data_IF_647679535781
#
_entry.id   IF_647679535781
#
_cell.length_a   1.000
_cell.length_b   1.000
_cell.length_c   1.000
_cell.angle_alpha   90.00
_cell.angle_beta   90.00
_cell.angle_gamma   90.00
#
_symmetry.space_group_name_H-M   'P 1'
#
loop_
_entity.id
_entity.type
_entity.pdbx_description
1 polymer ?
#
# COMPACT_ATOMS: atom_id res chain seq x y z
N UNK A 1 6.59 16.88 -25.23
CA UNK A 1 7.30 16.01 -25.32
C UNK A 1 7.98 15.56 -24.22
N UNK A 2 7.97 15.19 -23.23
CA UNK A 2 8.87 14.98 -21.79
C UNK A 2 9.82 13.98 -21.80
N UNK A 3 11.16 14.52 -22.35
CA UNK A 3 12.54 13.62 -22.08
C UNK A 3 13.31 14.09 -21.17
N UNK A 4 14.04 12.84 -20.45
CA UNK A 4 15.05 13.04 -19.85
C UNK A 4 16.48 11.82 -20.58
N UNK A 5 17.27 12.14 -19.68
CA UNK A 5 18.70 11.02 -20.09
C UNK A 5 19.37 12.18 -21.31
N UNK A 6 20.59 11.18 -21.88
CA UNK A 6 20.90 10.27 -21.11
C UNK A 6 21.32 10.66 -19.90
N UNK A 7 21.45 8.95 -18.89
CA UNK A 7 21.94 8.43 -17.36
C UNK A 7 23.24 8.17 -17.46
N UNK A 8 24.36 8.93 -16.38
CA UNK A 8 25.26 8.45 -16.68
C UNK A 8 25.91 7.78 -15.46
N UNK A 9 25.67 7.88 -14.42
CA UNK A 9 25.82 7.58 -13.03
C UNK A 9 25.55 6.35 -13.28
N UNK A 10 26.28 5.23 -12.35
CA UNK A 10 25.88 3.71 -12.18
C UNK A 10 24.99 3.59 -11.23
N UNK A 11 23.98 2.91 -10.86
CA UNK A 11 23.49 2.16 -10.12
C UNK A 11 23.01 3.77 -9.21
N UNK A 12 22.78 4.90 -9.56
CA UNK A 12 21.87 5.84 -9.50
C UNK A 12 20.05 5.44 -9.51
N UNK A 13 19.21 6.01 -8.84
CA UNK A 13 17.81 6.18 -9.12
C UNK A 13 17.76 7.25 -9.60
N UNK A 14 16.66 7.15 -10.61
CA UNK A 14 16.59 8.97 -11.63
C UNK A 14 14.57 8.86 -11.54
N UNK A 15 14.22 9.99 -10.40
CA UNK A 15 12.97 10.00 -10.52
C UNK A 15 12.58 11.41 -11.32
N UNK A 16 11.40 11.34 -11.91
CA UNK A 16 10.54 12.59 -12.88
C UNK A 16 9.31 12.89 -12.15
N UNK A 17 8.74 13.45 -11.92
CA UNK A 17 7.59 13.77 -11.93
C UNK A 17 6.86 14.38 -12.82
N UNK A 18 5.77 14.51 -13.43
CA UNK A 18 4.80 15.49 -14.24
C UNK A 18 3.51 15.23 -13.84
N UNK A 19 2.58 16.43 -13.47
CA UNK A 19 0.88 16.56 -13.66
C UNK A 19 0.74 16.16 -15.04
N UNK A 20 -0.27 15.11 -15.31
CA UNK A 20 -1.37 15.50 -16.55
C UNK A 20 -2.76 14.94 -16.00
N UNK A 21 -3.26 15.11 -17.20
CA UNK A 21 -4.88 14.93 -17.21
C UNK A 21 -5.10 13.60 -16.19
N UNK A 22 -5.98 13.13 -15.72
CA UNK A 22 -6.79 11.93 -15.22
C UNK A 22 -7.15 11.06 -16.28
N UNK A 23 -7.26 12.07 -17.63
CA UNK A 23 -8.37 10.91 -18.75
C UNK A 23 -7.26 10.70 -20.09
N UNK A 24 -5.91 11.66 -19.41
CA UNK A 24 -5.08 11.44 -20.77
C UNK A 24 -4.54 10.11 -20.68
N UNK A 25 -4.56 9.72 -22.11
CA UNK A 25 -3.71 8.19 -22.66
C UNK A 25 -2.40 9.01 -22.70
N UNK A 26 -1.74 8.09 -21.95
CA UNK A 26 -0.37 8.30 -22.34
C UNK A 26 0.62 7.52 -23.37
N UNK A 27 1.96 7.81 -23.36
CA UNK A 27 2.59 6.58 -24.32
C UNK A 27 4.32 6.98 -23.66
N UNK A 28 4.59 6.30 -22.64
CA UNK A 28 6.36 5.94 -22.02
C UNK A 28 7.25 5.31 -23.15
N UNK A 29 8.30 6.16 -23.37
CA UNK A 29 9.13 5.21 -24.14
C UNK A 29 10.31 4.90 -23.50
N UNK A 30 11.11 3.69 -22.87
CA UNK A 30 12.57 3.75 -22.18
C UNK A 30 13.46 3.41 -23.69
N UNK A 31 14.54 3.59 -23.76
CA UNK A 31 15.46 3.40 -24.41
C UNK A 31 16.94 2.84 -23.79
N UNK A 32 17.51 2.11 -24.45
CA UNK A 32 19.12 1.59 -24.07
C UNK A 32 19.77 1.71 -24.89
N UNK A 33 21.16 2.20 -25.03
CA UNK A 33 21.86 2.33 -26.37
C UNK A 33 22.82 0.97 -26.32
N UNK A 34 22.61 0.37 -25.22
CA UNK A 34 23.81 -1.23 -25.16
C UNK A 34 22.71 -2.15 -25.76
N UNK A 35 21.67 -1.95 -26.45
CA UNK A 35 20.82 -2.78 -26.12
C UNK A 35 20.80 -4.24 -25.85
N UNK A 36 20.58 -4.13 -24.58
CA UNK A 36 20.73 -4.89 -23.55
C UNK A 36 19.42 -4.53 -22.39
N UNK A 37 19.09 -3.66 -22.66
CA UNK A 37 18.53 -3.30 -21.79
C UNK A 37 18.84 -2.33 -20.15
N UNK A 38 18.12 -2.21 -19.50
CA UNK A 38 18.46 -1.79 -18.07
C UNK A 38 19.15 -2.98 -17.05
N UNK A 39 18.70 -4.53 -17.20
CA UNK A 39 18.31 -5.70 -16.50
C UNK A 39 18.47 -6.76 -17.50
N UNK A 40 18.93 -7.77 -17.13
CA UNK A 40 19.09 -8.68 -15.81
C UNK A 40 20.15 -9.37 -15.84
N UNK A 41 20.99 -9.69 -16.96
CA UNK A 41 22.43 -10.60 -17.15
C UNK A 41 23.48 -9.65 -16.54
N UNK A 42 23.28 -8.67 -16.76
CA UNK A 42 24.27 -7.66 -15.75
C UNK A 42 23.74 -6.89 -15.15
N UNK A 43 23.03 -6.59 -14.39
CA UNK A 43 22.33 -5.71 -13.01
C UNK A 43 21.19 -5.90 -12.65
N UNK A 44 20.61 -5.40 -11.57
CA UNK A 44 19.05 -5.33 -11.44
C UNK A 44 18.63 -3.75 -11.64
N UNK A 45 18.57 -3.30 -12.57
CA UNK A 45 17.95 -2.09 -13.12
C UNK A 45 17.18 -2.11 -13.38
N UNK A 46 15.76 -1.39 -13.26
CA UNK A 46 14.21 -1.12 -13.57
C UNK A 46 14.06 0.31 -13.78
N UNK A 47 12.77 0.15 -13.87
CA UNK A 47 11.93 1.23 -14.46
C UNK A 47 10.45 0.66 -13.71
N UNK A 48 10.43 1.87 -13.01
CA UNK A 48 8.69 1.72 -13.33
C UNK A 48 8.06 3.43 -13.17
N UNK A 49 6.33 3.12 -13.77
CA UNK A 49 5.80 4.30 -13.95
C UNK A 49 4.47 4.50 -12.97
N UNK A 50 4.82 5.26 -12.74
CA UNK A 50 3.60 5.76 -11.13
C UNK A 50 2.70 6.73 -11.70
N UNK A 51 1.43 6.41 -11.20
CA UNK A 51 0.24 7.51 -11.73
C UNK A 51 -0.48 7.13 -10.70
N UNK A 52 -0.57 8.52 -10.15
CA UNK A 52 -1.20 8.41 -8.58
C UNK A 52 -1.12 7.85 -7.24
N UNK A 53 0.20 7.33 -7.71
CA UNK A 53 0.82 6.17 -5.99
C UNK A 53 0.60 4.70 -6.87
N UNK A 54 -0.33 4.77 -8.21
CA UNK A 54 -0.13 3.34 -8.83
C UNK A 54 1.25 3.04 -9.71
N UNK A 55 1.83 1.52 -9.53
CA UNK A 55 2.79 1.20 -10.20
C UNK A 55 1.94 0.92 -11.79
N UNK A 56 2.17 1.34 -12.80
CA UNK A 56 1.41 0.95 -13.83
C UNK A 56 2.09 0.00 -14.77
N UNK A 57 3.55 0.22 -14.63
CA UNK A 57 4.63 -0.41 -15.58
C UNK A 57 5.60 -0.59 -14.52
N UNK A 58 6.17 -1.66 -14.66
CA UNK A 58 7.58 -2.25 -14.54
C UNK A 58 8.26 -2.91 -15.18
N UNK A 59 9.37 -3.03 -15.49
CA UNK A 59 9.95 -3.48 -16.21
C UNK A 59 11.92 -3.42 -16.39
N UNK A 60 12.53 -3.48 -17.34
CA UNK A 60 14.22 -3.56 -17.30
C UNK A 60 14.48 -4.09 -18.18
N UNK A 61 13.90 -5.66 -18.33
CA UNK A 61 14.76 -6.01 -19.72
C UNK A 61 13.64 -6.04 -20.86
N UNK A 62 14.57 -5.21 -21.80
CA UNK A 62 14.59 -5.15 -23.33
C UNK A 62 15.60 -4.68 -23.73
N UNK A 63 15.59 -5.04 -25.54
CA UNK A 63 16.66 -4.90 -25.98
C UNK A 63 16.65 -2.89 -26.03
N UNK A 64 16.68 -2.74 -27.14
CA UNK A 64 17.07 -1.12 -27.90
C UNK A 64 15.57 -0.11 -27.19
N UNK A 65 14.47 -0.80 -26.95
CA UNK A 65 13.11 0.16 -26.52
C UNK A 65 12.37 -0.75 -26.40
N UNK A 66 11.51 -0.03 -25.05
CA UNK A 66 10.14 -0.72 -24.72
C UNK A 66 9.29 0.45 -24.57
N UNK A 67 7.99 0.52 -25.14
CA UNK A 67 6.98 1.43 -25.20
C UNK A 67 6.02 0.98 -24.84
N UNK A 68 5.07 1.48 -23.67
CA UNK A 68 3.81 1.17 -22.64
C UNK A 68 2.75 2.26 -22.53
N UNK A 69 1.83 1.92 -22.95
CA UNK A 69 0.62 3.09 -22.80
C UNK A 69 0.17 2.93 -21.62
N UNK A 70 -0.35 4.32 -20.95
CA UNK A 70 -0.92 4.69 -19.55
C UNK A 70 -1.54 5.47 -19.53
N UNK A 71 -2.38 5.20 -18.74
CA UNK A 71 -3.57 6.53 -17.97
C UNK A 71 -4.96 5.46 -18.78
N UNK A 72 -5.82 6.54 -19.43
CA UNK A 72 -7.37 5.79 -19.81
C UNK A 72 -6.78 6.22 -21.44
N UNK A 73 -6.46 5.17 -21.70
CA UNK A 73 -6.14 4.26 -22.80
C UNK A 73 -7.55 3.51 -23.80
N UNK A 74 -8.17 3.87 -23.24
CA UNK A 74 -9.57 2.88 -23.16
C UNK A 74 -10.94 3.30 -22.39
N UNK A 75 -10.99 4.91 -23.18
CA UNK A 75 -12.01 5.29 -22.32
C UNK A 75 -13.67 5.17 -22.60
N UNK A 76 -13.76 3.64 -22.95
CA UNK A 76 -15.44 3.36 -22.67
C UNK A 76 -15.60 1.81 -22.66
N UNK A 77 -14.39 1.08 -21.34
CA UNK A 77 -14.16 -0.22 -21.21
C UNK A 77 -15.30 -1.14 -20.44
N UNK A 78 -16.04 -0.59 -19.97
CA UNK A 78 -17.25 -1.32 -19.39
C UNK A 78 -18.91 -0.56 -19.76
N UNK A 79 -19.89 -1.10 -19.67
CA UNK A 79 -21.54 -0.41 -19.53
C UNK A 79 -21.73 0.08 -18.93
N UNK A 80 -22.61 1.31 -19.08
CA UNK A 80 -23.10 2.23 -18.14
C UNK A 80 -23.39 1.37 -16.60
N UNK A 81 -23.78 0.02 -16.65
CA UNK A 81 -24.00 -0.60 -15.44
C UNK A 81 -22.87 -1.61 -14.75
N UNK A 82 -21.69 -1.32 -15.29
CA UNK A 82 -20.78 -2.48 -14.92
C UNK A 82 -19.34 -1.26 -14.66
N UNK A 83 -18.46 -1.38 -13.63
CA UNK A 83 -17.67 -1.56 -13.15
C UNK A 83 -16.56 -1.69 -13.47
N UNK A 84 -15.23 -0.92 -13.83
CA UNK A 84 -13.81 -1.84 -14.08
C UNK A 84 -13.11 -2.50 -13.15
N UNK A 85 -13.05 -3.91 -12.54
CA UNK A 85 -12.38 -4.39 -11.04
C UNK A 85 -10.56 -4.25 -12.26
N UNK A 86 -9.63 -3.95 -11.36
CA UNK A 86 -8.32 -3.88 -11.72
C UNK A 86 -7.39 -4.37 -10.49
N UNK A 87 -6.92 -5.94 -10.93
CA UNK A 87 -6.05 -6.40 -10.02
C UNK A 87 -4.81 -6.29 -10.27
N UNK A 88 -4.00 -5.88 -9.34
CA UNK A 88 -2.42 -5.52 -9.69
C UNK A 88 -1.47 -6.45 -8.26
N UNK A 89 -0.46 -7.27 -9.30
CA UNK A 89 0.01 -8.31 -8.63
C UNK A 89 1.20 -7.85 -8.53
N UNK A 90 1.96 -7.33 -7.60
CA UNK A 90 4.02 -7.50 -7.96
C UNK A 90 4.33 -9.04 -7.01
N UNK A 91 4.83 -9.75 -7.65
CA UNK A 91 5.19 -10.98 -7.05
C UNK A 91 7.20 -10.37 -6.22
N UNK A 92 7.10 -10.97 -5.37
CA UNK A 92 8.33 -11.23 -4.70
C UNK A 92 9.66 -12.38 -5.77
N UNK A 93 10.47 -12.89 -4.45
CA UNK A 93 11.02 -13.40 -5.39
C UNK A 93 10.93 -14.95 -5.83
N UNK A 94 9.37 -15.08 -5.21
CA UNK A 94 9.26 -16.47 -5.62
C UNK A 94 7.74 -16.31 -6.12
N UNK A 95 7.71 -16.20 -7.02
CA UNK A 95 6.33 -15.84 -7.93
C UNK A 95 5.40 -17.07 -7.98
N UNK A 96 6.32 -18.57 -8.08
CA UNK A 96 5.32 -19.75 -8.13
C UNK A 96 4.32 -19.84 -6.90
N UNK A 97 5.01 -19.42 -5.88
CA UNK A 97 4.30 -19.93 -4.99
C UNK A 97 2.44 -19.30 -4.42
N UNK A 98 2.48 -18.56 -5.47
CA UNK A 98 1.24 -17.25 -5.20
C UNK A 98 0.27 -17.81 -6.35
N UNK A 99 -1.03 -17.86 -6.32
CA UNK A 99 -1.81 -17.53 -6.38
C UNK A 99 -3.28 -16.65 -6.61
N UNK A 100 -4.32 -16.63 -6.84
CA UNK A 100 -5.11 -15.50 -6.72
C UNK A 100 -6.33 -15.79 -7.38
N UNK A 101 -7.83 -15.77 -6.83
CA UNK A 101 -8.79 -15.50 -7.34
C UNK A 101 -9.89 -14.63 -7.18
N UNK A 102 -10.62 -14.01 -7.77
CA UNK A 102 -11.64 -13.14 -7.63
C UNK A 102 -13.00 -13.32 -8.05
N UNK A 103 -13.93 -13.84 -7.30
CA UNK A 103 -15.18 -14.12 -7.44
C UNK A 103 -16.20 -13.21 -7.01
N UNK A 104 -17.59 -13.58 -7.61
CA UNK A 104 -18.81 -13.21 -6.67
C UNK A 104 -19.70 -14.02 -6.80
N UNK A 105 -19.63 -13.78 -5.36
CA UNK A 105 -20.48 -15.23 -4.60
C UNK A 105 -19.37 -16.67 -5.02
N UNK A 106 -20.02 -17.41 -5.07
CA UNK A 106 -19.48 -19.08 -5.40
C UNK A 106 -18.74 -18.71 -7.67
N UNK A 107 -19.20 -17.78 -8.05
CA UNK A 107 -18.96 -17.67 -8.94
C UNK A 107 -17.20 -17.18 -9.87
N UNK A 108 -16.15 -17.55 -10.12
CA UNK A 108 -14.67 -17.16 -10.38
C UNK A 108 -15.11 -16.10 -11.35
N UNK A 109 -14.89 -14.39 -11.13
CA UNK A 109 -14.80 -13.70 -12.45
C UNK A 109 -13.23 -13.61 -13.02
N UNK A 110 -12.14 -14.07 -12.23
CA UNK A 110 -10.89 -13.92 -12.51
C UNK A 110 -9.86 -14.39 -12.07
N UNK A 111 -8.80 -14.93 -12.34
CA UNK A 111 -8.36 -15.60 -11.47
C UNK A 111 -6.26 -15.53 -11.94
N UNK A 112 -5.56 -16.02 -11.52
CA UNK A 112 -4.30 -15.24 -12.00
C UNK A 112 -3.01 -16.63 -11.63
N UNK A 113 -1.95 -16.46 -11.96
CA UNK A 113 -1.04 -17.73 -11.38
C UNK A 113 -1.58 -19.30 -11.28
N UNK A 114 -0.20 -19.92 -10.98
CA UNK A 114 1.11 -20.05 -9.97
C UNK A 114 2.05 -19.08 -11.24
N UNK A 115 2.49 -18.19 -10.58
CA UNK A 115 3.44 -17.21 -11.83
C UNK A 115 4.66 -18.10 -11.94
N UNK A 116 5.46 -17.40 -12.84
CA UNK A 116 6.90 -17.78 -13.22
C UNK A 116 7.66 -17.28 -11.89
N UNK A 117 9.03 -17.96 -11.81
CA UNK A 117 10.00 -17.14 -10.51
C UNK A 117 10.81 -16.11 -11.68
N UNK A 118 9.87 -14.62 -11.53
CA UNK A 118 10.85 -13.72 -12.10
C UNK A 118 10.57 -12.97 -10.96
N UNK A 119 11.61 -12.09 -10.09
CA UNK A 119 11.71 -11.25 -9.03
C UNK A 119 10.43 -10.14 -9.42
N UNK A 120 10.14 -9.81 -8.75
CA UNK A 120 9.00 -7.88 -8.60
C UNK A 120 8.61 -8.17 -10.12
N UNK A 121 7.69 -9.44 -10.46
CA UNK A 121 7.09 -8.74 -11.69
C UNK A 121 5.79 -8.32 -11.66
N UNK A 122 5.41 -7.55 -12.27
CA UNK A 122 3.96 -6.99 -11.96
C UNK A 122 2.88 -7.73 -13.19
N UNK A 123 2.20 -8.10 -12.65
CA UNK A 123 0.65 -8.73 -13.06
C UNK A 123 -0.39 -7.86 -13.22
N UNK A 124 -1.32 -6.96 -13.52
CA UNK A 124 -2.38 -6.68 -14.44
C UNK A 124 -3.43 -7.73 -14.62
N UNK A 125 -4.34 -7.68 -14.42
CA UNK A 125 -5.78 -8.00 -14.72
C UNK A 125 -7.04 -7.20 -14.75
N UNK A 126 -7.77 -6.87 -15.44
CA UNK A 126 -8.65 -6.58 -15.62
C UNK A 126 -10.08 -6.92 -16.07
N UNK A 127 -11.31 -6.46 -15.46
CA UNK A 127 -12.83 -7.14 -16.03
C UNK A 127 -13.24 -5.73 -15.75
N UNK A 128 -14.74 -5.67 -16.78
CA UNK A 128 -15.82 -5.66 -16.21
C UNK A 128 -16.83 -6.23 -15.68
N UNK A 129 -17.31 -5.80 -14.48
CA UNK A 129 -18.61 -6.53 -13.27
C UNK A 129 -19.69 -5.89 -13.23
N UNK A 130 -20.72 -6.38 -12.92
CA UNK A 130 -22.15 -4.97 -12.72
C UNK A 130 -21.82 -4.73 -11.21
N UNK A 131 -22.25 -3.13 -11.27
CA UNK A 131 -22.12 -2.83 -10.09
C UNK A 131 -23.23 -3.26 -9.07
N UNK A 132 -23.81 -4.11 -9.54
CA UNK A 132 -24.28 -4.58 -8.26
C UNK A 132 -24.23 -6.14 -8.06
N UNK A 133 -22.88 -6.81 -8.62
CA UNK A 133 -22.06 -7.73 -7.99
C UNK A 133 -21.10 -7.70 -6.60
N UNK A 134 -21.22 -8.40 -5.84
CA UNK A 134 -20.25 -8.77 -4.43
C UNK A 134 -19.14 -9.22 -5.06
N UNK A 135 -18.43 -8.53 -4.39
CA UNK A 135 -16.97 -8.91 -5.03
C UNK A 135 -15.99 -10.01 -3.50
N UNK A 136 -15.23 -10.71 -3.77
CA UNK A 136 -14.09 -11.09 -3.09
C UNK A 136 -12.85 -11.21 -3.81
N UNK A 137 -12.03 -11.12 -3.11
CA UNK A 137 -10.75 -11.45 -3.54
C UNK A 137 -9.87 -12.90 -2.74
N UNK A 138 -9.19 -13.93 -3.14
CA UNK A 138 -8.93 -14.82 -2.01
C UNK A 138 -7.44 -14.89 -2.51
N UNK A 139 -6.05 -14.47 -2.11
CA UNK A 139 -4.92 -14.80 -2.48
C UNK A 139 -3.91 -15.79 -1.78
N UNK A 140 -3.45 -16.79 -2.35
CA UNK A 140 -3.11 -18.27 -1.58
C UNK A 140 -1.57 -18.11 -2.09
N UNK A 141 -0.43 -18.54 -0.92
CA UNK A 141 0.92 -18.67 -1.02
C UNK A 141 1.17 -19.99 -0.34
N UNK A 142 1.53 -20.73 -1.36
CA UNK A 142 2.15 -22.41 -1.15
C UNK A 142 3.00 -22.63 0.20
N UNK A 143 3.83 -22.02 0.17
CA UNK A 143 4.93 -21.65 1.25
C UNK A 143 4.72 -21.60 2.62
N UNK A 144 3.92 -19.68 2.72
CA UNK A 144 3.05 -19.73 3.76
C UNK A 144 3.78 -17.92 4.09
N UNK A 145 4.64 -17.91 3.48
CA UNK A 145 5.49 -16.39 3.77
C UNK A 145 4.84 -15.01 3.42
N UNK A 146 3.95 -15.52 2.71
CA UNK A 146 3.28 -14.26 1.74
C UNK A 146 3.59 -14.00 0.79
N UNK A 147 3.86 -12.59 -0.23
CA UNK A 147 4.50 -12.10 -0.66
C UNK A 147 5.35 -10.75 -0.47
N UNK A 148 5.07 -10.61 0.94
CA UNK A 148 6.13 -9.72 1.47
C UNK A 148 6.21 -10.13 2.81
N UNK A 149 7.23 -9.60 3.69
CA UNK A 149 8.10 -8.37 3.67
C UNK A 149 9.59 -8.74 4.12
N UNK A 150 9.90 -10.17 4.86
CA UNK A 150 11.28 -10.40 5.07
C UNK A 150 12.46 -10.78 4.00
N UNK A 151 11.24 -12.01 3.29
CA UNK A 151 11.88 -12.33 1.78
C UNK A 151 11.72 -11.49 0.47
N UNK A 152 11.00 -10.32 0.29
CA UNK A 152 10.46 -10.05 -0.60
C UNK A 152 9.68 -8.55 -0.68
N UNK A 153 9.22 -8.45 -1.13
CA UNK A 153 9.21 -7.15 -1.66
C UNK A 153 7.33 -6.94 -2.61
N UNK A 154 7.23 -8.05 -2.85
CA UNK A 154 5.86 -8.31 -4.02
C UNK A 154 4.92 -7.67 -2.37
N UNK A 155 3.30 -7.35 -3.57
CA UNK A 155 2.57 -7.32 -2.93
C UNK A 155 0.99 -6.75 -3.91
N UNK A 156 0.00 -6.93 -3.35
CA UNK A 156 -1.03 -6.46 -4.39
C UNK A 156 -2.08 -5.34 -4.01
N UNK A 157 -2.92 -5.33 -5.10
CA UNK A 157 -3.37 -3.86 -5.15
C UNK A 157 -4.82 -4.36 -5.55
N UNK A 158 -6.17 -3.91 -5.51
CA UNK A 158 -7.36 -4.04 -5.89
C UNK A 158 -8.01 -3.17 -5.95
N UNK A 159 -8.74 -2.33 -7.20
CA UNK A 159 -9.35 -0.69 -7.82
C UNK A 159 -10.46 -1.44 -8.29
N UNK A 160 -11.59 -0.59 -7.79
CA UNK A 160 -12.74 -0.80 -8.62
C UNK A 160 -12.84 0.83 -9.59
N UNK A 161 -13.22 1.36 -10.53
CA UNK A 161 -13.18 1.98 -11.23
C UNK A 161 -12.49 3.20 -11.01
N UNK A 162 -11.20 2.73 -11.14
CA UNK A 162 -10.06 3.27 -10.51
C UNK A 162 -9.49 3.79 -9.23
N UNK A 163 -10.35 3.45 -8.39
CA UNK A 163 -10.30 3.75 -6.82
C UNK A 163 -9.63 2.77 -6.58
N UNK A 164 -8.75 2.68 -5.04
CA UNK A 164 -8.10 1.39 -4.34
C UNK A 164 -9.42 1.14 -3.07
N UNK A 165 -9.45 -0.34 -3.57
CA UNK A 165 -10.16 -0.82 -2.49
C UNK A 165 -9.62 -1.62 -1.27
N UNK A 166 -8.25 -2.13 -1.73
CA UNK A 166 -7.65 -2.80 -0.63
C UNK A 166 -6.19 -2.94 -1.33
N UNK A 167 -5.43 -2.97 -0.72
CA UNK A 167 -3.75 -3.64 -1.34
C UNK A 167 -3.35 -4.23 0.26
N UNK A 168 -2.26 -5.15 0.20
CA UNK A 168 -2.10 -6.44 1.05
C UNK A 168 -0.55 -6.42 0.43
N UNK A 169 0.26 -7.99 0.89
CA UNK A 169 1.07 -9.02 0.53
C UNK A 169 1.27 -9.68 2.21
N UNK A 170 1.16 -8.80 2.92
CA UNK A 170 1.98 -9.86 4.48
C UNK A 170 0.60 -10.43 4.77
N UNK A 171 0.65 -11.60 4.32
CA UNK A 171 0.21 -13.37 5.05
C UNK A 171 0.65 -14.19 5.21
N UNK A 172 0.26 -15.16 5.81
CA UNK A 172 0.95 -16.42 5.43
C UNK A 172 0.73 -17.32 4.86
N UNK A 173 -0.02 -18.11 4.62
CA UNK A 173 -0.58 -19.26 3.29
C UNK A 173 -1.76 -18.65 2.47
N UNK A 174 -2.55 -17.33 2.93
CA UNK A 174 -3.80 -16.93 2.19
C UNK A 174 -4.04 -15.82 3.28
N UNK A 175 -4.73 -15.04 2.04
CA UNK A 175 -5.90 -13.99 3.01
C UNK A 175 -7.05 -13.69 2.26
N UNK A 176 -8.21 -13.53 2.40
CA UNK A 176 -9.44 -13.25 1.48
C UNK A 176 -9.75 -11.62 1.63
N UNK A 177 -10.21 -10.50 1.43
CA UNK A 177 -10.70 -10.14 1.21
C UNK A 177 -12.19 -9.52 0.45
N UNK A 178 -13.15 -8.89 1.07
CA UNK A 178 -14.12 -8.66 0.55
C UNK A 178 -14.09 -6.81 0.07
N UNK A 179 -14.11 -6.61 -1.27
CA UNK A 179 -14.40 -5.48 -2.03
C UNK A 179 -15.25 -5.05 -2.30
N UNK A 180 -16.49 -5.84 -1.96
CA UNK A 180 -17.81 -5.49 -1.89
C UNK A 180 -18.85 -6.00 -1.88
N UNK A 181 -19.79 -5.66 -0.81
CA UNK A 181 -20.46 -6.68 0.18
C UNK A 181 -21.86 -7.23 -0.27
N UNK A 182 -21.83 -8.59 0.05
CA UNK A 182 -23.01 -9.32 -0.82
C UNK A 182 -24.61 -9.20 0.07
N UNK A 183 -24.34 -8.09 0.74
CA UNK A 183 -25.89 -7.92 2.06
C UNK A 183 -27.36 -7.81 1.07
N UNK A 184 -28.14 -8.18 0.96
CA UNK A 184 -29.54 -7.64 0.22
C UNK A 184 -29.55 -6.83 1.51
N UNK A 185 -30.03 -5.15 0.68
CA UNK A 185 -30.42 -4.38 0.73
C UNK A 185 -31.58 -4.82 1.40
N UNK A 186 -31.64 -5.15 2.67
CA UNK A 186 -32.81 -4.88 3.84
C UNK A 186 -33.06 -3.74 4.49
N UNK A 187 -32.44 -2.67 4.34
CA UNK A 187 -32.53 -1.95 5.15
C UNK A 187 -33.60 -1.08 4.12
N UNK A 188 -34.82 -0.68 5.20
CA UNK A 188 -35.98 0.73 4.56
C UNK A 188 -35.00 1.85 3.77
N UNK A 189 -35.41 1.57 2.46
CA UNK A 189 -35.28 2.68 1.64
C UNK A 189 -36.03 4.13 2.60
N UNK A 190 -34.99 5.10 2.66
CA UNK A 190 -35.77 6.22 3.49
C UNK A 190 -36.73 7.04 2.72
N UNK A 191 -37.96 6.78 2.80
CA UNK A 191 -38.79 7.23 2.53
C UNK A 191 -38.64 8.90 1.83
N UNK A 192 -38.73 9.10 0.39
CA UNK A 192 -38.29 10.27 0.19
C UNK A 192 -39.25 11.22 1.59
N UNK A 193 -38.66 12.26 1.84
CA UNK A 193 -38.90 13.14 3.12
C UNK A 193 -40.04 14.16 2.35
N UNK A 194 -41.44 13.72 2.04
CA UNK A 194 -42.29 14.64 1.83
C UNK A 194 -41.47 16.28 1.68
N UNK A 195 -41.35 16.94 0.56
CA UNK A 195 -40.93 17.78 0.17
C UNK A 195 -41.93 18.87 1.63
N UNK A 196 -40.87 20.15 1.99
CA UNK A 196 -41.75 20.90 3.13
C UNK A 196 -42.87 21.87 2.34
N UNK A 197 -44.29 21.29 2.73
CA UNK A 197 -45.57 22.20 2.12
C UNK A 197 -45.16 23.37 2.86
N UNK A 198 -44.53 24.74 2.45
CA UNK A 198 -43.99 25.82 2.59
C UNK A 198 -45.78 26.57 2.52
N UNK A 199 -46.35 26.45 3.49
CA UNK A 199 -47.37 27.62 3.36
C UNK A 199 -47.07 29.03 2.94
N UNK A 200 -48.04 29.43 2.13
CA UNK A 200 -48.35 30.92 1.43
C UNK A 200 -48.02 32.02 2.43
N UNK A 201 -47.49 33.07 2.03
CA UNK A 201 -46.94 33.88 2.76
C UNK A 201 -48.50 34.73 3.25
N UNK A 202 -48.32 34.84 4.46
CA UNK A 202 -49.44 36.24 5.22
C UNK A 202 -48.83 37.45 5.34
N UNK A 203 -49.25 38.28 5.04
CA UNK A 203 -48.93 39.47 4.79
C UNK A 203 -48.93 40.56 6.14
N UNK A 204 -47.74 40.35 6.58
CA UNK A 204 -47.48 41.67 7.57
C UNK A 204 -48.41 42.86 7.14
N UNK A 205 -48.63 44.59 7.65
CA UNK A 205 -48.22 44.70 9.54
C UNK A 205 -48.98 45.47 10.31
N UNK A 206 -49.93 45.34 11.66
CA UNK A 206 -50.28 46.50 12.16
C UNK A 206 -49.55 46.32 13.52
N UNK A 207 -49.07 47.97 13.69
CA UNK A 207 -49.20 48.67 14.98
C UNK A 207 -48.58 48.42 16.33
N UNK A 208 -47.05 49.62 15.70
CA UNK A 208 -46.61 50.28 17.11
C UNK A 208 -46.89 50.08 18.65
N UNK A 209 -45.84 50.48 18.99
CA UNK A 209 -45.58 49.96 20.46
C UNK A 209 -46.17 51.13 21.79
N UNK A 210 -46.18 50.35 22.98
CA UNK A 210 -46.42 50.98 24.27
C UNK A 210 -45.46 50.42 25.22
N UNK A 211 -45.01 51.62 25.75
CA UNK A 211 -44.22 52.08 26.76
C UNK A 211 -44.27 51.21 28.17
N UNK A 212 -43.33 50.78 28.76
CA UNK A 212 -42.74 51.61 30.11
C UNK A 212 -44.28 50.69 31.50
N UNK A 213 -42.34 49.74 32.05
CA UNK A 213 -42.35 50.29 33.54
C UNK A 213 -41.62 49.22 33.93
N UNK A 214 -40.71 49.34 34.34
CA UNK A 214 -39.56 49.27 35.84
C UNK A 214 -39.91 49.03 36.74
N UNK A 215 -39.21 47.93 36.92
CA UNK A 215 -38.72 48.00 38.92
C UNK A 215 -37.38 46.99 38.77
N UNK A 216 -36.70 47.61 39.53
CA UNK A 216 -35.38 46.80 40.12
C UNK A 216 -35.10 46.79 41.23
N UNK A 217 -33.71 46.68 41.71
CA UNK A 217 -32.92 45.32 41.89
C UNK A 217 -33.41 44.21 43.29
N UNK A 218 -32.83 43.47 43.17
CA UNK A 218 -31.43 43.74 44.13
C UNK A 218 -31.44 42.14 44.64
N UNK A 219 -29.69 41.37 44.20
CA UNK A 219 -28.81 40.86 45.53
C UNK A 219 -27.82 40.05 44.56
N UNK A 220 -26.77 40.21 45.02
CA UNK A 220 -25.21 39.51 44.46
C UNK A 220 -25.66 38.55 45.93
N UNK A 221 -24.67 37.79 45.95
CA UNK A 221 -23.46 37.02 46.32
C UNK A 221 -22.29 36.38 45.80
N UNK A 222 -21.34 36.52 45.84
CA UNK A 222 -19.91 35.84 45.93
C UNK A 222 -20.09 34.78 46.21
N UNK A 223 -19.88 33.47 45.82
CA UNK A 223 -19.16 32.68 47.03
C UNK A 223 -18.26 31.78 45.60
N UNK A 224 -17.16 31.55 45.67
CA UNK A 224 -16.56 30.26 45.52
C UNK A 224 -16.77 29.36 46.71
N UNK A 225 -16.46 28.38 46.57
CA UNK A 225 -16.04 27.38 47.74
C UNK A 225 -15.19 26.19 46.96
N UNK A 226 -13.61 26.29 47.39
CA UNK A 226 -12.15 25.32 46.72
C UNK A 226 -12.32 24.44 48.28
N UNK A 227 -13.19 23.35 48.16
CA UNK A 227 -12.93 21.81 48.91
C UNK A 227 -13.29 20.56 48.36
N UNK A 228 -13.11 19.87 48.52
CA UNK A 228 -12.31 19.09 49.39
C UNK A 228 -11.46 17.67 49.61
N UNK A 229 -10.49 17.51 49.48
CA UNK A 229 -9.83 16.25 50.45
C UNK A 229 -9.96 14.78 50.73
N UNK A 230 -9.48 13.53 49.91
CA UNK A 230 -9.08 12.44 50.70
C UNK A 230 -10.17 11.36 50.91
N UNK A 231 -9.75 10.32 50.39
CA UNK A 231 -8.77 8.70 51.57
C UNK A 231 -8.06 7.98 50.84
N UNK A 232 -7.11 7.77 52.07
CA UNK A 232 -5.81 7.03 51.30
C UNK A 232 -6.25 5.92 51.91
N UNK A 233 -5.16 4.37 51.63
CA UNK A 233 -3.79 4.43 52.04
C UNK A 233 -3.07 3.61 51.12
N UNK A 234 -1.84 3.47 51.12
CA UNK A 234 -0.66 3.24 51.28
C UNK A 234 -0.11 2.46 50.06
N UNK A 235 1.06 2.19 49.94
CA UNK A 235 2.49 2.55 50.35
C UNK A 235 3.66 2.06 49.36
N UNK A 236 4.80 3.60 49.14
CA UNK A 236 6.14 3.31 48.83
C UNK A 236 7.21 2.69 49.42
N UNK A 237 8.35 2.46 49.29
CA UNK A 237 9.08 3.19 48.45
C UNK A 237 9.85 2.12 47.43
N UNK A 238 10.63 3.05 46.61
CA UNK A 238 11.42 2.83 45.53
C UNK A 238 12.99 2.31 45.75
N UNK A 239 13.99 1.27 45.90
CA UNK A 239 15.05 1.43 45.86
C UNK A 239 16.38 0.73 45.58
N UNK A 240 17.57 0.66 44.77
CA UNK A 240 17.91 -0.52 44.64
C UNK A 240 19.24 -1.23 45.66
N UNK A 241 19.69 -2.18 45.52
CA UNK A 241 20.83 -2.61 46.10
C UNK A 241 20.68 -4.48 45.40
N UNK A 242 21.65 -4.57 44.72
CA UNK A 242 23.41 -5.20 44.55
C UNK A 242 24.16 -6.31 45.31
N UNK A 243 24.88 -7.35 44.96
CA UNK A 243 25.39 -8.22 45.47
C UNK A 243 24.78 -9.04 46.37
N UNK A 244 25.08 -10.70 46.61
CA UNK A 244 26.64 -11.54 46.54
C UNK A 244 26.42 -12.45 46.15
N UNK A 245 27.21 -13.12 45.19
CA UNK A 245 27.81 -14.54 45.35
C UNK A 245 28.94 -14.57 44.94
N UNK A 246 30.00 -14.50 45.73
CA UNK A 246 31.12 -14.30 45.32
C UNK A 246 31.74 -14.92 45.97
N UNK A 247 32.91 -15.95 45.31
CA UNK A 247 34.40 -16.41 46.06
C UNK A 247 34.56 -17.58 44.64
N UNK A 248 35.55 -17.11 43.80
CA UNK A 248 37.24 -16.57 44.05
C UNK A 248 38.37 -17.88 43.69
N UNK A 249 39.61 -18.02 42.75
CA UNK A 249 39.86 -17.43 41.54
C UNK A 249 40.74 -18.23 40.84
N UNK A 250 41.30 -17.62 39.90
CA UNK A 250 42.82 -17.63 39.15
C UNK A 250 42.84 -18.63 38.91
N UNK A 251 43.97 -18.67 37.56
CA UNK A 251 44.96 -18.49 37.04
C UNK A 251 45.19 -18.09 35.43
N UNK A 252 45.76 -17.08 35.40
CA UNK A 252 46.13 -16.82 33.58
C UNK A 252 47.80 -17.36 33.29
N UNK A 253 48.28 -17.79 31.92
CA UNK A 253 47.87 -17.27 31.12
C UNK A 253 48.61 -17.95 29.89
N UNK A 254 48.00 -17.03 28.33
CA UNK A 254 49.39 -17.87 27.10
C UNK A 254 49.62 -18.90 26.59
N UNK A 255 49.55 -18.86 25.12
CA UNK A 255 50.18 -18.87 24.13
C UNK A 255 49.76 -18.79 22.54
N UNK A 256 49.97 -17.80 21.84
CA UNK A 256 50.31 -17.98 20.23
C UNK A 256 51.55 -18.64 20.16
N UNK A 257 51.65 -19.27 18.65
CA UNK A 257 51.68 -18.66 17.59
C UNK A 257 51.63 -19.13 16.61
N UNK A 258 51.57 -18.18 15.37
CA UNK A 258 51.30 -18.12 14.27
C UNK A 258 52.74 -18.71 13.76
N UNK A 259 52.78 -19.15 12.61
CA UNK A 259 53.75 -19.71 11.80
C UNK A 259 53.08 -19.87 10.47
N UNK A 260 53.02 -19.06 9.09
CA UNK A 260 52.78 -19.40 7.80
C UNK A 260 54.63 -19.93 7.32
N UNK A 261 54.63 -19.87 5.73
CA UNK A 261 54.42 -20.74 4.87
C UNK A 261 55.14 -21.42 4.79
N UNK A 262 55.37 -22.35 3.51
CA UNK A 262 56.32 -22.54 2.62
C UNK A 262 56.20 -22.72 1.29
N UNK A 263 56.80 -21.68 0.64
CA UNK A 263 56.79 -21.46 -1.31
C UNK A 263 58.00 -22.28 -1.52
N UNK A 264 57.36 -22.64 -2.86
CA UNK A 264 58.36 -22.99 -4.38
C UNK A 264 58.71 -24.34 -4.43
N UNK A 265 58.71 -25.50 -5.23
CA UNK A 265 59.76 -25.41 -6.24
C UNK A 265 59.15 -25.32 -7.70
N UNK A 266 59.68 -24.71 -8.68
CA UNK A 266 59.26 -24.80 -10.52
C UNK A 266 59.83 -26.25 -10.47
N UNK A 267 59.48 -26.98 -12.01
CA UNK A 267 59.80 -27.19 -12.93
C UNK A 267 59.02 -27.39 -13.70
N UNK A 268 59.41 -27.08 -14.88
CA UNK A 268 58.60 -27.28 -16.43
C UNK A 268 59.11 -27.91 -17.32
N UNK A 269 59.00 -28.46 -18.37
CA UNK A 269 57.95 -28.53 -19.15
C UNK A 269 58.95 -30.40 -20.19
N UNK A 270 58.04 -31.15 -20.88
CA UNK A 270 58.46 -31.74 -21.88
C UNK A 270 57.14 -31.88 -22.74
N UNK A 271 57.37 -31.31 -24.51
CA UNK A 271 56.34 -31.90 -24.98
C UNK A 271 56.44 -33.04 -25.34
N UNK A 272 55.82 -34.04 -26.09
CA UNK A 272 55.57 -34.32 -27.54
C UNK A 272 54.29 -35.01 -27.68
#
# INVERSE_FOLDING_TARGET
LLQDGPFGNNFQLYTKEVCVSKSACLSMTIADFGWNGICCSYGDGYYRIIVDGMVQKYGGDFGRTETTQIGDCNLNACASDESMVRVQLLTDYRGSETTWELKSRDNILLQDGPFPNFIFQLYTKEICVSKSACLSMMIVDTYGDGICCEVGKGSYKIFVDGVLQKSGGEFQSSETTQIRDCQPTTGPVPFPTALPVTAAPVSNPTSAPTSKLTNNPTNNPTSNPTSTLTNNPTSNPTSASTSTLTSNPTSNPTSHPTSAPTSNLTNNPTNN
#
